data_IF_091132949162
#
_entry.id   IF_091132949162
#
_cell.length_a   1.000
_cell.length_b   1.000
_cell.length_c   1.000
_cell.angle_alpha   90.00
_cell.angle_beta   90.00
_cell.angle_gamma   90.00
#
_symmetry.space_group_name_H-M   'P 1'
#
loop_
_entity.id
_entity.type
_entity.pdbx_description
1 polymer ?
#
# COMPACT_ATOMS: atom_id res chain seq x y z
N UNK A 1 5.81 34.45 1.34
CA UNK A 1 4.74 33.37 0.82
C UNK A 1 5.35 32.31 1.93
N UNK A 2 4.50 31.91 2.37
CA UNK A 2 4.81 30.76 3.46
C UNK A 2 4.18 29.63 2.67
N UNK A 3 5.19 28.27 3.07
CA UNK A 3 5.11 27.04 2.70
C UNK A 3 4.65 26.20 4.06
N UNK A 4 3.93 25.41 3.90
CA UNK A 4 3.25 24.12 4.95
C UNK A 4 3.22 22.89 4.32
N UNK A 5 4.02 22.13 4.48
CA UNK A 5 3.65 20.63 4.68
C UNK A 5 2.74 19.99 5.39
N UNK A 6 2.12 18.38 5.14
CA UNK A 6 1.23 18.13 6.13
C UNK A 6 1.58 16.76 5.28
N UNK A 7 2.43 15.73 6.18
CA UNK A 7 1.79 14.05 6.28
C UNK A 7 0.78 13.76 5.65
N UNK A 8 0.16 12.76 5.34
CA UNK A 8 -1.54 12.50 4.87
C UNK A 8 -1.91 11.21 6.23
N UNK A 9 -1.10 10.27 6.02
CA UNK A 9 -1.58 8.81 7.19
C UNK A 9 -1.31 9.38 8.90
N UNK A 10 -2.24 9.52 9.81
CA UNK A 10 -2.43 9.56 10.89
C UNK A 10 -2.24 11.05 11.53
N UNK A 11 -2.46 12.18 10.31
CA UNK A 11 -2.06 13.28 10.32
C UNK A 11 -3.67 14.04 9.79
N UNK A 12 -3.31 13.97 8.34
CA UNK A 12 -4.57 14.56 7.50
C UNK A 12 -5.50 13.19 7.58
N UNK A 13 -5.30 12.17 7.63
CA UNK A 13 -6.40 10.95 7.73
C UNK A 13 -6.15 10.36 9.03
N UNK A 14 -7.61 9.68 9.52
CA UNK A 14 -7.20 8.88 10.27
C UNK A 14 -7.73 7.61 9.93
N UNK A 15 -6.10 7.19 9.86
CA UNK A 15 -6.05 5.78 9.18
C UNK A 15 -4.79 5.56 8.54
N UNK A 16 -4.68 4.46 8.40
CA UNK A 16 -3.05 4.43 7.27
C UNK A 16 -4.05 3.61 6.09
N UNK A 17 -3.36 4.67 4.61
CA UNK A 17 -3.75 4.54 3.89
C UNK A 17 -3.28 3.48 2.43
N UNK A 18 -2.53 3.15 2.71
CA UNK A 18 -1.24 1.77 2.85
C UNK A 18 -1.94 0.70 2.81
N UNK A 19 -2.37 0.47 3.93
CA UNK A 19 -3.47 -0.84 4.53
C UNK A 19 -4.32 -0.62 3.81
N UNK A 20 -5.35 0.19 3.88
CA UNK A 20 -7.02 0.51 3.32
C UNK A 20 -6.46 -0.14 1.95
N UNK A 21 -5.74 0.71 1.28
CA UNK A 21 -5.45 0.18 0.00
C UNK A 21 -5.31 -1.40 -0.26
N UNK A 22 -4.30 -2.14 0.28
CA UNK A 22 -4.47 -3.67 0.58
C UNK A 22 -5.51 -4.18 0.69
N UNK A 23 -6.24 -3.88 2.00
CA UNK A 23 -7.71 -4.46 1.71
C UNK A 23 -8.59 -4.42 0.59
N UNK A 24 -8.73 -3.37 0.05
CA UNK A 24 -9.38 -2.82 -1.35
C UNK A 24 -8.92 -3.60 -1.98
N UNK A 25 -7.53 -4.39 -2.32
CA UNK A 25 -7.30 -4.90 -3.64
C UNK A 25 -7.86 -6.35 -3.68
N UNK A 26 -7.53 -7.04 -2.14
CA UNK A 26 -7.92 -8.13 -1.54
C UNK A 26 -9.63 -8.67 -1.87
N UNK A 27 -10.17 -7.83 -1.56
CA UNK A 27 -11.59 -7.44 -1.75
C UNK A 27 -12.16 -7.24 -2.72
N UNK A 28 -11.92 -6.94 -4.11
CA UNK A 28 -12.03 -6.69 -5.25
C UNK A 28 -11.30 -8.12 -5.77
N UNK A 29 -10.82 -8.71 -5.24
CA UNK A 29 -10.30 -10.18 -5.90
C UNK A 29 -9.23 -9.54 -6.51
N UNK A 30 -8.23 -8.33 -6.71
CA UNK A 30 -6.90 -7.82 -7.77
C UNK A 30 -5.63 -8.55 -7.15
N UNK A 31 -5.58 -8.95 -6.05
CA UNK A 31 -4.63 -9.79 -5.67
C UNK A 31 -5.02 -10.97 -4.46
N UNK A 32 -4.40 -11.97 -4.83
CA UNK A 32 -4.58 -13.01 -3.61
C UNK A 32 -4.28 -12.64 -2.26
N UNK A 33 -5.41 -12.93 -1.67
CA UNK A 33 -5.58 -12.60 -0.26
C UNK A 33 -4.66 -13.32 1.06
N UNK A 34 -4.55 -14.58 0.72
CA UNK A 34 -3.26 -15.35 1.53
C UNK A 34 -2.17 -14.89 1.18
N UNK A 35 -1.79 -14.82 0.28
CA UNK A 35 -0.30 -13.76 -0.34
C UNK A 35 0.05 -12.73 -0.18
N UNK A 36 -1.15 -12.08 -0.70
CA UNK A 36 -0.33 -10.83 0.25
C UNK A 36 -0.88 -10.49 1.59
N UNK A 37 -1.51 -10.73 2.52
CA UNK A 37 -1.65 -10.79 3.92
C UNK A 37 -0.22 -11.58 4.42
N UNK A 38 0.14 -12.41 4.38
CA UNK A 38 1.62 -12.86 4.60
C UNK A 38 2.52 -12.02 3.93
N UNK A 39 2.60 -11.58 3.39
CA UNK A 39 3.66 -10.42 2.47
C UNK A 39 3.72 -9.25 3.41
N UNK A 40 2.75 -9.03 3.54
CA UNK A 40 2.21 -7.47 4.28
C UNK A 40 2.94 -7.81 5.87
N UNK A 41 2.08 -8.54 6.71
CA UNK A 41 2.53 -9.24 7.90
C UNK A 41 4.23 -9.15 7.91
N UNK A 42 4.74 -9.73 7.26
CA UNK A 42 6.71 -9.60 6.83
C UNK A 42 7.21 -8.62 7.32
N UNK A 43 6.19 -7.60 6.28
CA UNK A 43 6.83 -6.56 5.91
C UNK A 43 6.82 -5.28 6.92
N UNK A 44 5.41 -5.45 7.79
CA UNK A 44 5.12 -4.87 9.16
C UNK A 44 6.03 -5.23 10.02
N UNK A 45 6.47 -7.22 10.30
CA UNK A 45 7.58 -7.33 11.37
C UNK A 45 9.08 -6.78 10.79
N UNK A 46 9.01 -6.49 9.51
CA UNK A 46 10.49 -6.25 9.38
C UNK A 46 10.51 -4.68 9.58
N UNK A 47 9.39 -4.07 9.90
CA UNK A 47 9.36 -2.55 10.15
C UNK A 47 9.67 -2.27 11.64
N UNK A 48 8.57 -3.12 12.01
CA UNK A 48 8.92 -3.07 13.77
C UNK A 48 10.33 -3.55 14.36
N UNK A 49 10.75 -4.38 13.54
CA UNK A 49 12.65 -4.87 13.91
C UNK A 49 13.32 -3.75 13.30
N UNK A 50 13.09 -2.88 12.71
CA UNK A 50 13.56 -1.43 11.84
C UNK A 50 14.34 -2.06 10.58
N UNK A 51 14.28 -2.99 10.42
CA UNK A 51 14.97 -3.71 8.73
C UNK A 51 13.93 -3.55 8.12
N UNK A 52 13.21 -3.30 7.67
CA UNK A 52 12.29 -2.71 6.63
C UNK A 52 13.48 -2.45 5.46
N UNK A 53 13.43 -3.34 4.01
CA UNK A 53 13.74 -3.05 2.70
C UNK A 53 12.71 -1.93 2.28
N UNK A 54 12.57 -0.83 2.41
CA UNK A 54 11.21 0.40 1.69
C UNK A 54 11.40 0.27 0.46
N UNK A 55 12.10 -0.44 -0.48
CA UNK A 55 12.16 0.14 -1.88
C UNK A 55 11.89 -1.99 -2.52
N UNK A 56 11.47 -2.81 -1.62
CA UNK A 56 11.28 -4.06 -1.56
C UNK A 56 9.66 -4.16 -1.18
N UNK A 57 9.36 -3.76 0.15
CA UNK A 57 8.14 -3.08 0.03
C UNK A 57 7.09 -2.45 -0.98
N UNK A 58 7.70 -1.30 -1.54
CA UNK A 58 7.06 -0.51 -2.12
C UNK A 58 7.04 -1.60 -3.67
N UNK A 59 8.30 -2.36 -4.14
CA UNK A 59 7.97 -3.17 -5.03
C UNK A 59 6.74 -4.34 -4.95
N UNK A 60 6.69 -4.67 -3.96
CA UNK A 60 5.25 -5.65 -3.67
C UNK A 60 4.07 -4.70 -3.61
N UNK A 61 4.08 -3.74 -2.70
CA UNK A 61 2.27 -2.54 -2.62
C UNK A 61 2.37 -2.26 -4.08
N UNK A 62 3.19 -1.71 -4.59
CA UNK A 62 3.01 -1.12 -6.19
C UNK A 62 2.88 -2.17 -7.41
N UNK A 63 3.17 -3.27 -6.98
CA UNK A 63 3.08 -4.36 -8.21
C UNK A 63 1.79 -4.46 -8.92
N UNK A 64 0.19 -4.66 -8.38
CA UNK A 64 -0.96 -4.22 -8.76
C UNK A 64 -0.87 -3.30 -10.06
N UNK A 65 -0.30 -2.21 -9.90
CA UNK A 65 0.08 -0.53 -10.01
C UNK A 65 0.51 -1.25 -11.67
N UNK A 66 1.04 -1.85 -11.60
CA UNK A 66 2.38 -2.36 -13.22
C UNK A 66 1.44 -3.34 -13.81
N UNK A 67 0.84 -4.37 -13.43
CA UNK A 67 0.67 -5.56 -13.97
C UNK A 67 -0.67 -4.70 -14.70
N UNK A 68 -1.27 -4.26 -14.38
CA UNK A 68 -2.48 -3.85 -14.69
C UNK A 68 -2.38 -2.32 -15.70
N UNK A 69 -3.47 -2.27 -17.42
CA UNK A 69 -3.34 -1.37 -17.84
C UNK A 69 -4.00 0.09 -17.46
N UNK A 70 -3.25 0.91 -17.93
CA UNK A 70 -4.58 2.56 -17.14
C UNK A 70 -5.87 2.24 -17.09
N UNK A 71 -6.38 2.07 -18.43
CA UNK A 71 -8.05 2.21 -18.11
C UNK A 71 -8.69 1.14 -17.52
N UNK A 72 -7.63 0.21 -16.91
CA UNK A 72 -8.47 -0.36 -15.85
C UNK A 72 -7.95 0.09 -14.25
N UNK A 73 -6.72 0.72 -14.23
CA UNK A 73 -6.57 1.25 -12.92
C UNK A 73 -7.69 2.41 -12.74
N UNK A 74 -7.63 3.47 -13.82
CA UNK A 74 -9.13 3.90 -14.08
C UNK A 74 -10.48 3.99 -13.52
N UNK A 75 -11.08 2.16 -13.47
CA UNK A 75 -11.53 2.00 -12.85
C UNK A 75 -12.28 2.00 -11.90
N UNK A 76 -10.83 1.69 -10.90
CA UNK A 76 -10.78 1.62 -9.16
C UNK A 76 -10.94 2.67 -8.79
N UNK A 77 -10.68 3.93 -9.48
CA UNK A 77 -11.08 5.47 -8.62
C UNK A 77 -12.86 5.52 -8.13
#
# INVERSE_FOLDING_TARGET
MTLAIFDLDNTLLAGDSDHAWGEFLVEEGIVDAETYRKSNDRFYQDYLNGELDILNYLGFALQPLSIHSMDKLLEWR
#
